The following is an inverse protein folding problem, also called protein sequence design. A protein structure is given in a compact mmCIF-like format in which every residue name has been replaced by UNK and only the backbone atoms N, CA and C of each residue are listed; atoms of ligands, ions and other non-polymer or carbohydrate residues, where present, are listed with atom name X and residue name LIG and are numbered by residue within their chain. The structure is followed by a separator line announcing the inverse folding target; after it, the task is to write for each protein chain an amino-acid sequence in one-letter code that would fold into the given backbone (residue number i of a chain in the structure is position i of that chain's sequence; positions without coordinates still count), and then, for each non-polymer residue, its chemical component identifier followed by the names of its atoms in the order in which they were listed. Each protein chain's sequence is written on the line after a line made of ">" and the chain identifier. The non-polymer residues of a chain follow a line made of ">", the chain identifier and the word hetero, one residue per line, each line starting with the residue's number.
data_IF_004450058337
#
_entry.id   IF_004450058337
#
_cell.length_a   1.000
_cell.length_b   1.000
_cell.length_c   1.000
_cell.angle_alpha   90.00
_cell.angle_beta   90.00
_cell.angle_gamma   90.00
#
_symmetry.space_group_name_H-M   'P 1'
#
loop_
_entity.id
_entity.type
_entity.pdbx_description
1 polymer ?
#
# COMPACT_ATOMS: atom_id res chain seq x y z
N UNK A 1 31.99 4.52 7.41
CA UNK A 1 31.37 5.38 6.40
C UNK A 1 30.24 6.03 7.11
N UNK A 2 30.51 7.61 6.99
CA UNK A 2 29.46 8.14 7.53
C UNK A 2 28.04 8.80 6.93
N UNK A 3 26.91 7.92 7.58
CA UNK A 3 26.05 8.20 6.90
C UNK A 3 25.57 10.06 7.38
N UNK A 4 25.79 10.89 6.27
CA UNK A 4 24.98 12.13 6.34
C UNK A 4 23.56 11.95 7.19
N UNK A 5 23.66 12.61 8.14
CA UNK A 5 21.95 12.61 9.10
C UNK A 5 20.99 13.20 7.61
N UNK A 6 19.61 13.14 7.62
CA UNK A 6 18.75 13.93 6.81
C UNK A 6 17.59 14.21 8.03
N UNK A 7 17.33 15.39 7.62
CA UNK A 7 16.72 15.96 9.08
C UNK A 7 14.70 15.20 8.69
N UNK A 8 14.70 15.32 9.75
CA UNK A 8 13.16 14.18 9.31
C UNK A 8 11.82 14.78 8.74
N UNK A 9 11.78 16.30 8.98
CA UNK A 9 10.90 16.59 8.02
C UNK A 9 10.92 16.79 6.96
N UNK A 10 12.42 16.77 6.05
CA UNK A 10 12.62 16.90 4.78
C UNK A 10 11.85 15.12 4.55
N UNK A 11 12.11 13.91 5.29
CA UNK A 11 11.38 12.80 4.94
C UNK A 11 10.13 12.55 5.13
N UNK A 12 9.28 13.59 6.27
CA UNK A 12 7.87 13.38 6.32
C UNK A 12 7.39 14.06 4.49
N UNK A 13 7.66 15.38 4.51
CA UNK A 13 7.36 16.35 3.05
C UNK A 13 7.48 15.23 2.28
N UNK A 14 8.57 14.32 1.54
CA UNK A 14 8.75 13.25 0.94
C UNK A 14 7.29 12.50 0.88
N UNK A 15 7.30 11.67 1.90
CA UNK A 15 6.50 11.03 2.33
C UNK A 15 5.10 11.26 1.92
N UNK A 16 4.48 12.12 2.39
CA UNK A 16 3.56 13.21 2.42
C UNK A 16 3.05 13.42 0.85
N UNK A 17 3.81 13.86 0.25
CA UNK A 17 4.13 14.26 -1.40
C UNK A 17 3.76 12.64 -2.08
N UNK A 18 4.39 11.59 -1.49
CA UNK A 18 4.61 9.93 -2.39
C UNK A 18 3.03 9.89 -2.10
N UNK A 19 2.66 9.99 -1.14
CA UNK A 19 1.18 9.48 -0.48
C UNK A 19 0.55 10.37 -1.16
N UNK A 20 0.33 11.59 -0.93
CA UNK A 20 -1.20 12.25 -2.05
C UNK A 20 -1.15 12.02 -3.67
N UNK A 21 0.39 12.15 -4.30
CA UNK A 21 0.22 11.59 -5.40
C UNK A 21 -0.14 10.25 -5.59
N UNK A 22 0.13 9.10 -5.06
CA UNK A 22 -0.25 8.22 -4.81
C UNK A 22 -1.94 7.88 -4.95
N UNK A 23 -2.33 8.41 -3.90
CA UNK A 23 -3.83 8.57 -3.33
C UNK A 23 -4.88 9.09 -4.52
N UNK A 24 -4.13 10.17 -5.16
CA UNK A 24 -4.85 10.62 -6.38
C UNK A 24 -4.49 9.88 -7.76
N UNK A 25 -3.52 9.56 -8.16
CA UNK A 25 -3.70 8.28 -9.03
C UNK A 25 -4.55 7.44 -8.62
N UNK A 26 -4.72 6.84 -7.54
CA UNK A 26 -5.66 5.60 -7.93
C UNK A 26 -7.05 5.96 -7.65
N UNK A 27 -7.18 7.42 -7.19
CA UNK A 27 -8.57 8.11 -7.12
C UNK A 27 -8.98 8.35 -8.48
N UNK A 28 -8.31 9.10 -9.35
CA UNK A 28 -8.67 9.30 -10.57
C UNK A 28 -8.71 8.09 -11.63
N UNK A 29 -7.72 7.10 -11.49
CA UNK A 29 -7.97 6.00 -12.30
C UNK A 29 -9.29 4.72 -12.02
N UNK A 30 -9.50 4.90 -10.98
CA UNK A 30 -11.15 4.20 -10.27
C UNK A 30 -12.19 5.22 -11.14
N UNK A 31 -11.80 6.36 -10.55
CA UNK A 31 -13.30 7.80 -11.56
C UNK A 31 -13.24 7.27 -12.79
N UNK A 32 -12.10 7.07 -13.25
CA UNK A 32 -12.47 7.14 -15.15
C UNK A 32 -13.28 5.46 -15.25
N UNK A 33 -12.60 4.76 -14.13
CA UNK A 33 -13.36 3.38 -14.38
C UNK A 33 -14.87 3.37 -13.98
N UNK A 34 -14.90 4.13 -13.03
CA UNK A 34 -16.73 4.16 -12.96
C UNK A 34 -17.35 4.86 -14.14
N UNK A 35 -16.61 5.66 -14.92
CA UNK A 35 -16.92 6.55 -15.56
C UNK A 35 -17.62 6.00 -16.67
N UNK A 36 -16.40 5.09 -17.53
CA UNK A 36 -15.85 4.73 -18.96
C UNK A 36 -16.46 3.28 -18.67
N UNK A 37 -16.31 2.44 -17.85
CA UNK A 37 -16.16 1.21 -17.62
C UNK A 37 -17.54 0.61 -17.36
N UNK A 38 -17.82 1.21 -16.19
CA UNK A 38 -19.45 0.60 -15.26
C UNK A 38 -20.42 0.28 -16.63
N UNK A 39 -21.15 -0.41 -16.71
CA UNK A 39 -22.29 -1.11 -17.16
C UNK A 39 -21.89 -1.22 -19.24
N UNK A 40 -20.62 -1.76 -19.22
CA UNK A 40 -19.84 -1.27 -20.47
C UNK A 40 -19.03 -2.88 -20.83
N UNK A 41 -18.86 -3.57 -22.01
CA UNK A 41 -17.81 -4.61 -22.52
C UNK A 41 -16.35 -4.28 -22.11
N UNK A 42 -15.92 -4.95 -21.70
CA UNK A 42 -14.55 -5.25 -21.04
C UNK A 42 -14.04 -4.50 -22.52
N UNK A 43 -12.76 -3.49 -22.02
CA UNK A 43 -11.77 -2.84 -23.25
C UNK A 43 -10.56 -3.73 -23.15
N UNK A 44 -9.97 -3.84 -24.90
CA UNK A 44 -9.38 -4.61 -24.97
C UNK A 44 -8.02 -3.45 -25.14
N UNK A 45 -6.96 -3.68 -24.11
CA UNK A 45 -5.93 -2.79 -23.90
C UNK A 45 -4.16 -3.58 -24.73
N UNK A 46 -4.45 -4.89 -24.46
CA UNK A 46 -3.44 -5.70 -25.14
C UNK A 46 -4.42 -7.26 -25.16
N UNK A 47 -4.71 -7.44 -26.41
CA UNK A 47 -5.77 -8.45 -27.03
C UNK A 47 -5.51 -9.62 -26.70
N UNK A 48 -5.94 -10.36 -25.86
CA UNK A 48 -6.10 -11.77 -25.06
C UNK A 48 -4.86 -11.72 -24.08
N UNK A 49 -4.47 -10.35 -23.44
CA UNK A 49 -3.73 -10.04 -22.20
C UNK A 49 -4.06 -9.33 -21.45
N UNK A 50 -4.20 -7.89 -21.69
CA UNK A 50 -4.25 -6.76 -20.66
C UNK A 50 -5.90 -6.14 -21.19
N UNK A 51 -7.21 -6.55 -20.69
CA UNK A 51 -8.39 -5.07 -20.65
C UNK A 51 -8.26 -4.73 -19.11
N UNK A 52 -9.04 -3.47 -19.60
CA UNK A 52 -10.05 -2.60 -18.85
C UNK A 52 -11.64 -2.90 -18.62
N UNK A 53 -11.46 -3.62 -17.36
CA UNK A 53 -13.18 -4.66 -17.23
C UNK A 53 -13.77 -4.07 -15.32
N UNK A 54 -14.44 -3.32 -15.61
CA UNK A 54 -14.84 -2.89 -14.16
C UNK A 54 -15.91 -4.06 -13.55
N UNK A 55 -15.36 -3.68 -11.90
CA UNK A 55 -15.94 -4.78 -11.00
C UNK A 55 -15.72 -3.94 -10.20
N UNK A 56 -17.00 -4.20 -8.87
CA UNK A 56 -17.04 -3.79 -7.92
C UNK A 56 -16.94 -5.08 -6.66
N UNK A 57 -16.15 -4.93 -6.46
CA UNK A 57 -15.11 -6.22 -5.10
C UNK A 57 -15.36 -5.92 -3.59
N UNK A 58 -16.98 -6.57 -3.20
CA UNK A 58 -17.30 -6.46 -2.05
C UNK A 58 -16.07 -7.44 -0.88
N UNK A 59 -15.56 -7.77 -1.66
CA UNK A 59 -14.13 -8.95 -0.79
C UNK A 59 -12.84 -8.59 -0.92
N UNK A 60 -12.16 -9.35 -0.09
CA UNK A 60 -10.91 -8.75 -0.37
C UNK A 60 -9.96 -9.36 -1.76
N UNK A 61 -8.90 -9.09 -1.47
CA UNK A 61 -8.09 -10.24 -2.90
C UNK A 61 -8.54 -11.60 -3.17
N UNK A 62 -8.57 -12.09 -4.20
CA UNK A 62 -9.51 -12.98 -5.18
C UNK A 62 -10.70 -13.37 -4.12
N UNK A 63 -11.48 -12.21 -3.82
CA UNK A 63 -12.49 -12.53 -2.99
C UNK A 63 -12.66 -13.09 -2.31
N UNK A 64 -11.99 -13.46 -1.33
CA UNK A 64 -12.06 -13.99 0.31
C UNK A 64 -12.73 -12.98 0.63
N UNK A 65 -13.13 -13.70 1.95
CA UNK A 65 -13.88 -12.83 3.13
C UNK A 65 -15.12 -11.77 2.60
N UNK A 66 -15.90 -12.03 1.21
CA UNK A 66 -17.10 -11.89 1.03
C UNK A 66 -17.91 -11.39 2.44
N UNK A 67 -18.60 -10.75 2.62
CA UNK A 67 -20.00 -10.26 3.52
C UNK A 67 -19.18 -9.86 5.09
N UNK A 68 -17.58 -10.01 5.31
CA UNK A 68 -16.90 -9.52 6.57
C UNK A 68 -16.45 -8.55 6.16
N UNK A 69 -17.05 -7.47 5.84
CA UNK A 69 -16.69 -5.41 5.69
C UNK A 69 -15.79 -5.24 6.39
N UNK A 70 -16.21 -5.38 8.12
CA UNK A 70 -16.34 -4.93 9.81
C UNK A 70 -14.73 -5.48 9.68
N UNK A 71 -14.37 -6.74 9.35
CA UNK A 71 -12.90 -7.42 9.70
C UNK A 71 -12.00 -6.62 8.33
N UNK A 72 -12.84 -6.65 7.34
CA UNK A 72 -11.69 -6.20 5.75
C UNK A 72 -10.95 -4.57 6.85
N UNK A 73 -12.10 -3.64 7.15
CA UNK A 73 -11.69 -2.47 7.79
C UNK A 73 -10.66 -2.13 8.46
N UNK A 74 -10.91 -3.62 9.54
CA UNK A 74 -10.14 -3.13 10.74
C UNK A 74 -8.83 -3.37 10.02
N UNK A 75 -8.61 -4.78 9.55
CA UNK A 75 -7.19 -5.25 8.83
C UNK A 75 -6.72 -4.01 8.38
N UNK A 76 -7.31 -3.20 7.73
CA UNK A 76 -7.09 -1.91 6.82
C UNK A 76 -6.57 -0.74 7.40
N UNK A 77 -6.98 -0.68 8.54
CA UNK A 77 -7.25 0.67 9.99
C UNK A 77 -5.77 -0.44 10.50
N UNK A 78 -5.51 -1.17 10.82
CA UNK A 78 -3.98 -1.98 11.22
C UNK A 78 -2.90 -1.47 10.54
N UNK A 79 -3.40 -2.06 9.06
CA UNK A 79 -2.24 -1.77 8.68
C UNK A 79 -1.75 -0.68 8.12
N UNK A 80 -2.40 0.47 8.37
CA UNK A 80 -2.20 2.05 7.93
C UNK A 80 -1.72 2.44 9.55
N UNK A 81 -1.97 1.83 10.63
CA UNK A 81 -1.49 2.41 12.03
C UNK A 81 -0.26 1.63 12.20
N UNK A 82 0.53 0.59 11.19
CA UNK A 82 1.26 -0.25 11.21
C UNK A 82 2.42 0.84 10.34
N UNK A 83 2.13 1.06 9.45
CA UNK A 83 2.89 1.84 8.44
C UNK A 83 3.51 3.41 8.85
N UNK A 84 2.47 3.59 9.58
CA UNK A 84 2.34 4.91 10.34
C UNK A 84 3.75 4.85 11.40
N UNK A 85 3.22 4.60 12.17
CA UNK A 85 4.44 3.80 13.40
C UNK A 85 5.68 4.13 12.72
N UNK A 86 5.73 2.65 11.97
CA UNK A 86 7.62 2.57 11.72
C UNK A 86 7.85 3.58 10.17
N UNK A 87 6.90 4.83 10.20
CA UNK A 87 7.11 5.88 9.32
C UNK A 87 7.60 6.82 10.61
N UNK A 88 6.99 7.42 11.38
CA UNK A 88 7.32 8.00 12.81
C UNK A 88 8.74 7.72 13.62
N UNK A 89 8.89 6.06 13.51
CA UNK A 89 10.37 5.96 14.52
C UNK A 89 11.41 5.66 13.96
N UNK A 90 10.91 5.59 12.29
CA UNK A 90 12.18 5.57 11.18
C UNK A 90 12.97 6.34 11.62
N UNK A 91 14.63 6.09 11.85
CA UNK A 91 15.97 7.11 12.11
C UNK A 91 15.82 8.07 10.55
N UNK A 92 16.36 9.42 10.57
CA UNK A 92 16.51 10.36 9.80
C UNK A 92 17.99 9.89 8.85
N UNK A 93 18.15 8.65 8.58
CA UNK A 93 19.15 8.67 7.61
C UNK A 93 18.99 7.91 6.16
N UNK A 94 19.41 8.50 5.05
CA UNK A 94 19.92 7.75 3.79
C UNK A 94 19.24 6.46 3.66
N UNK A 95 19.82 5.32 4.31
CA UNK A 95 19.18 4.44 3.86
C UNK A 95 18.02 3.52 4.31
N UNK A 96 17.15 4.49 5.11
CA UNK A 96 15.77 4.44 5.34
C UNK A 96 14.92 5.20 4.39
N UNK A 97 15.11 5.58 3.44
CA UNK A 97 14.55 6.46 2.49
C UNK A 97 13.69 5.74 1.28
N UNK A 98 14.73 4.23 1.26
CA UNK A 98 13.57 3.33 0.44
C UNK A 98 12.61 3.02 1.38
N UNK A 99 12.49 2.74 2.71
CA UNK A 99 11.51 2.33 3.16
C UNK A 99 10.29 3.44 3.56
N UNK A 100 10.78 4.72 3.75
CA UNK A 100 9.84 5.71 3.42
C UNK A 100 9.34 6.04 2.43
N UNK A 101 9.66 5.90 1.10
CA UNK A 101 9.33 5.15 -0.29
C UNK A 101 7.96 4.46 -0.20
N UNK A 102 8.60 3.18 0.54
CA UNK A 102 7.47 1.84 0.30
C UNK A 102 6.38 1.98 1.30
N UNK A 103 6.54 2.23 2.40
CA UNK A 103 5.78 2.30 3.40
C UNK A 103 4.77 3.14 2.81
N UNK A 104 5.23 4.72 2.33
CA UNK A 104 3.92 5.57 1.94
C UNK A 104 3.13 4.87 0.66
N UNK A 105 3.77 4.59 -0.44
CA UNK A 105 3.20 3.61 -1.29
C UNK A 105 1.92 2.34 -0.71
N UNK A 106 2.54 1.78 0.42
CA UNK A 106 1.69 0.38 1.00
C UNK A 106 0.23 1.49 1.71
N UNK A 107 1.19 2.72 2.23
CA UNK A 107 -0.19 3.48 3.46
C UNK A 107 -1.49 4.03 2.15
N UNK A 108 -0.96 4.33 1.13
CA UNK A 108 -1.48 5.46 0.18
C UNK A 108 -2.88 4.14 -0.57
N UNK A 109 -2.11 3.27 -0.89
CA UNK A 109 -3.19 2.00 -1.80
C UNK A 109 -3.99 1.72 -0.50
N UNK A 110 -4.00 1.21 1.05
CA UNK A 110 -4.55 0.76 1.87
C UNK A 110 -5.33 1.89 2.29
N UNK A 111 -5.14 3.33 1.89
CA UNK A 111 -5.99 4.12 2.06
C UNK A 111 -7.38 4.46 1.23
N UNK A 112 -6.33 4.50 0.00
CA UNK A 112 -7.20 4.41 -1.30
C UNK A 112 -8.91 3.33 -1.24
N UNK A 113 -8.28 2.06 -0.95
CA UNK A 113 -9.13 0.87 -0.96
C UNK A 113 -10.23 0.98 0.37
N UNK A 114 -9.57 1.42 1.44
CA UNK A 114 -10.53 1.92 2.38
C UNK A 114 -11.47 2.79 2.22
N UNK A 115 -11.08 4.23 1.37
CA UNK A 115 -12.05 4.93 0.87
C UNK A 115 -13.11 4.68 0.26
N UNK A 116 -12.96 3.70 -0.82
CA UNK A 116 -13.92 3.37 -1.35
C UNK A 116 -14.81 2.30 -0.43
N UNK A 117 -14.40 1.27 0.56
CA UNK A 117 -14.98 0.65 1.50
C UNK A 117 -16.17 1.19 1.95
N UNK A 118 -15.64 2.82 2.49
CA UNK A 118 -16.55 3.80 3.47
C UNK A 118 -17.34 4.40 2.90
N UNK A 119 -16.61 4.62 1.50
CA UNK A 119 -18.21 5.81 0.50
C UNK A 119 -19.13 4.49 0.09
N UNK A 120 -18.08 3.40 -0.33
CA UNK A 120 -18.96 2.46 -1.69
C UNK A 120 -19.27 1.39 -1.22
N UNK A 121 -19.27 1.17 -0.24
CA UNK A 121 -19.39 -0.95 0.69
C UNK A 121 -18.23 -1.41 -0.16
N UNK A 122 -17.65 -1.06 -1.17
CA UNK A 122 -17.24 -2.10 -2.35
C UNK A 122 -15.70 -1.56 -2.96
N UNK A 123 -14.70 -1.98 -3.32
CA UNK A 123 -13.97 -1.10 -3.69
C UNK A 123 -13.91 -1.51 -5.63
N UNK A 124 -13.45 -0.35 -5.87
CA UNK A 124 -13.82 -0.72 -7.70
C UNK A 124 -12.57 -0.91 -8.31
N UNK A 125 -12.69 -1.95 -8.68
CA UNK A 125 -11.11 -2.98 -9.61
C UNK A 125 -11.81 -2.64 -11.11
N UNK A 126 -10.49 -2.34 -11.81
CA UNK A 126 -10.41 -2.34 -13.29
C UNK A 126 -9.16 -2.82 -14.40
N UNK A 127 -8.45 -3.46 -13.33
CA UNK A 127 -7.63 -4.52 -14.56
C UNK A 127 -7.48 -5.52 -14.30
N UNK A 128 -7.27 -6.04 -15.68
CA UNK A 128 -8.06 -7.54 -15.91
C UNK A 128 -6.36 -8.21 -16.29
N UNK A 129 -5.78 -8.97 -15.85
CA UNK A 129 -4.70 -9.61 -16.87
C UNK A 129 -5.46 -11.08 -17.38
N UNK A 130 -5.93 -11.29 -18.53
CA UNK A 130 -6.97 -12.19 -19.32
C UNK A 130 -6.41 -13.47 -19.42
N UNK A 131 -4.99 -13.06 -19.90
CA UNK A 131 -3.90 -14.10 -20.24
C UNK A 131 -3.75 -15.64 -19.23
N UNK A 132 -3.64 -15.15 -17.74
CA UNK A 132 -3.75 -15.76 -16.53
C UNK A 132 -4.75 -16.07 -15.77
N UNK A 133 -5.77 -15.34 -15.96
CA UNK A 133 -6.74 -14.87 -15.73
C UNK A 133 -6.92 -14.66 -14.16
N UNK A 134 -6.29 -14.01 -14.11
CA UNK A 134 -5.88 -13.14 -12.36
C UNK A 134 -7.02 -12.37 -12.49
N UNK A 135 -7.23 -12.21 -10.80
CA UNK A 135 -8.51 -11.28 -10.43
C UNK A 135 -8.23 -10.18 -10.98
N UNK A 136 -9.35 -9.47 -11.19
CA UNK A 136 -9.30 -7.84 -11.27
C UNK A 136 -8.82 -7.53 -10.00
N UNK A 137 -8.21 -6.23 -10.04
CA UNK A 137 -7.74 -5.23 -9.62
C UNK A 137 -7.35 -4.06 -10.01
N UNK A 138 -7.25 -2.86 -9.16
CA UNK A 138 -6.77 -1.51 -9.23
C UNK A 138 -5.51 -1.15 -8.69
N UNK A 139 -5.22 0.33 -8.72
CA UNK A 139 -3.62 0.96 -8.63
C UNK A 139 -3.58 1.06 -7.35
N UNK A 140 -4.37 1.00 -6.40
CA UNK A 140 -3.94 0.58 -4.78
C UNK A 140 -3.34 -0.34 -4.59
N UNK A 141 -3.92 -1.55 -5.64
CA UNK A 141 -3.43 -2.56 -4.98
C UNK A 141 -1.79 -3.13 -5.91
N UNK A 142 -1.94 -2.74 -6.76
CA UNK A 142 -0.18 -2.07 -7.50
C UNK A 142 0.58 -1.78 -6.39
N UNK A 143 0.08 -0.39 -5.82
CA UNK A 143 0.78 0.34 -4.59
C UNK A 143 1.49 -0.48 -3.49
N UNK A 144 0.16 -1.50 -2.91
CA UNK A 144 0.32 -2.38 -1.70
C UNK A 144 1.21 -3.56 -1.95
N UNK A 145 1.01 -4.24 -3.48
CA UNK A 145 1.72 -5.31 -3.64
C UNK A 145 3.27 -4.97 -3.78
N UNK A 146 3.47 -4.39 -5.29
CA UNK A 146 4.97 -4.23 -5.62
C UNK A 146 5.57 -4.01 -4.63
N UNK A 147 5.20 -2.82 -3.47
CA UNK A 147 5.81 -2.22 -2.91
C UNK A 147 6.47 -3.09 -1.14
N UNK A 148 5.28 -3.81 -0.67
CA UNK A 148 5.62 -4.63 0.21
C UNK A 148 6.31 -6.16 -0.14
N UNK A 149 6.28 -6.10 -1.72
CA UNK A 149 7.06 -7.37 -2.31
C UNK A 149 8.81 -6.15 -1.65
N UNK A 150 8.99 -5.67 -2.43
CA UNK A 150 10.71 -4.97 -2.49
C UNK A 150 10.40 -4.91 -0.99
N UNK A 151 10.09 -4.25 0.00
CA UNK A 151 9.82 -4.12 1.13
C UNK A 151 10.40 -5.27 1.99
N UNK A 152 9.55 -6.96 1.62
CA UNK A 152 10.22 -7.49 2.20
C UNK A 152 11.76 -8.21 1.70
N UNK A 153 12.17 -7.97 0.10
CA UNK A 153 12.93 -7.92 -0.32
C UNK A 153 14.24 -7.23 0.93
N UNK A 154 14.00 -6.00 0.88
CA UNK A 154 14.79 -4.91 1.59
C UNK A 154 15.37 -5.93 3.61
N UNK A 155 13.75 -6.39 3.61
CA UNK A 155 14.10 -6.87 5.07
C UNK A 155 14.84 -7.97 5.12
N UNK A 156 14.83 -8.76 3.87
CA UNK A 156 15.88 -9.95 4.36
C UNK A 156 16.72 -9.84 3.79
N UNK A 157 17.47 -9.25 2.45
CA UNK A 157 19.06 -8.98 2.37
C UNK A 157 19.85 -7.85 2.37
N UNK A 158 18.71 -6.50 2.94
CA UNK A 158 19.16 -5.05 2.73
C UNK A 158 19.80 -4.78 4.22
N UNK A 159 18.75 -5.23 4.94
CA UNK A 159 18.80 -4.45 6.36
C UNK A 159 18.86 -5.48 7.32
N UNK A 160 20.14 -5.08 8.33
CA UNK A 160 20.50 -5.94 9.24
C UNK A 160 19.70 -5.64 10.46
N UNK A 161 19.29 -6.65 11.07
CA UNK A 161 18.89 -6.69 12.53
C UNK A 161 19.00 -5.18 13.79
N UNK A 162 20.12 -5.02 13.40
CA UNK A 162 20.92 -3.64 14.28
C UNK A 162 20.27 -2.41 13.45
N UNK A 163 20.01 -2.65 12.22
CA UNK A 163 19.27 -1.24 11.41
C UNK A 163 17.99 -1.57 11.86
N UNK A 164 17.04 -2.32 12.35
CA UNK A 164 15.94 -2.69 12.92
C UNK A 164 15.38 -2.06 14.52
N UNK A 165 16.68 -2.03 15.01
CA UNK A 165 16.73 -1.99 16.53
C UNK A 165 15.43 -0.41 16.67
N UNK A 166 15.55 0.69 15.87
CA UNK A 166 14.52 1.67 16.54
C UNK A 166 12.92 1.22 16.89
N UNK A 167 12.35 -0.57 16.38
CA UNK A 167 11.30 -1.21 16.34
C UNK A 167 11.30 -1.78 17.62
N UNK A 168 12.54 -2.14 18.42
CA UNK A 168 12.77 -2.66 19.78
C UNK A 168 12.02 -2.38 20.47
N UNK A 169 10.91 -2.64 21.25
CA UNK A 169 10.15 -1.60 22.03
C UNK A 169 10.61 -2.25 23.64
N UNK A 170 11.27 -3.36 23.82
CA UNK A 170 11.38 -3.74 24.67
C UNK A 170 12.62 -3.81 25.86
N UNK A 171 13.46 -4.38 24.69
CA UNK A 171 15.23 -4.69 25.12
C UNK A 171 15.67 -3.07 25.95
N UNK A 172 15.15 -1.93 26.02
CA UNK A 172 15.65 -1.16 27.08
C UNK A 172 15.22 -1.31 28.31
N UNK A 173 13.59 -1.09 28.47
CA UNK A 173 12.91 -1.02 29.89
C UNK A 173 13.59 -2.22 30.81
N UNK A 174 13.68 -3.00 30.40
CA UNK A 174 14.31 -4.66 31.09
C UNK A 174 16.03 -4.36 31.62
N UNK A 175 16.63 -3.84 30.73
CA UNK A 175 18.24 -3.74 31.17
C UNK A 175 18.22 -3.07 32.31
N UNK A 176 17.39 -1.69 32.23
CA UNK A 176 17.32 -0.83 34.12
C UNK A 176 16.61 -0.67 34.66
N UNK A 177 16.36 -2.19 35.18
CA UNK A 177 15.47 -2.59 35.81
C UNK A 177 16.39 -3.93 36.63
N UNK A 178 17.58 -4.20 36.33
CA UNK A 178 18.59 -4.98 36.93
C UNK A 178 19.82 -4.76 37.08
#
# INVERSE_FOLDING_TARGET
>A
MSTKKIKKSKLYIIDAVIFAVAVLLDRLAKLYAIKSLKDRPAVPIVSGILEFQYLENKGAAFGLLKGQKSFIILVGIIVILACLYVLVKSPGKKKYISCHVLLSLILAGAVGNLCDRILYDYVVDFIYFSFIKFPIFNIADIFITVATAVLVLLLLFYYKEDDLNFLRFMEKRLRDID
#
